data_IF_252043677567
#
_entry.id   IF_252043677567
#
_cell.length_a   1.000
_cell.length_b   1.000
_cell.length_c   1.000
_cell.angle_alpha   90.00
_cell.angle_beta   90.00
_cell.angle_gamma   90.00
#
_symmetry.space_group_name_H-M   'P 1'
#
loop_
_entity.id
_entity.type
_entity.pdbx_description
1 polymer ?
#
# COMPACT_ATOMS: atom_id res chain seq x y z
N UNK A 1 16.97 72.34 13.97
CA UNK A 1 18.03 71.09 13.08
C UNK A 1 16.83 70.07 12.88
N UNK A 2 16.79 69.66 10.91
CA UNK A 2 15.67 69.11 10.76
C UNK A 2 16.71 67.24 10.93
N UNK A 3 15.41 66.34 11.08
CA UNK A 3 15.48 65.05 11.53
C UNK A 3 15.82 64.75 10.23
N UNK A 4 17.45 63.89 9.90
CA UNK A 4 17.68 63.55 8.76
C UNK A 4 17.23 62.00 8.11
N UNK A 5 16.14 62.01 8.15
CA UNK A 5 15.07 60.90 7.84
C UNK A 5 14.52 61.82 6.10
N UNK A 6 14.70 60.27 5.24
CA UNK A 6 14.21 60.27 4.12
C UNK A 6 12.87 60.68 4.27
N UNK A 7 11.97 61.31 3.54
CA UNK A 7 9.75 61.53 3.50
C UNK A 7 9.26 60.17 3.44
N UNK A 8 10.33 59.23 2.99
CA UNK A 8 9.91 57.64 2.67
C UNK A 8 9.41 57.14 3.72
N UNK A 9 10.11 57.03 4.91
CA UNK A 9 10.20 56.25 6.05
C UNK A 9 8.97 56.68 6.97
N UNK A 10 8.61 57.83 6.74
CA UNK A 10 7.78 58.47 7.61
C UNK A 10 6.22 58.10 7.59
N UNK A 11 6.19 57.53 6.08
CA UNK A 11 4.58 57.12 5.62
C UNK A 11 4.82 55.67 5.94
N UNK A 12 5.51 54.78 5.53
CA UNK A 12 5.68 52.86 5.86
C UNK A 12 6.66 52.73 7.10
N UNK A 13 5.99 52.44 8.30
CA UNK A 13 6.52 52.30 9.11
C UNK A 13 7.41 50.79 9.27
N UNK A 14 8.35 50.70 7.68
CA UNK A 14 8.96 49.15 7.26
C UNK A 14 10.58 50.03 6.82
N UNK A 15 11.10 49.69 7.27
CA UNK A 15 12.86 49.95 6.79
C UNK A 15 12.97 48.57 5.70
N UNK A 16 12.06 48.93 5.14
CA UNK A 16 12.02 47.80 4.14
C UNK A 16 13.80 47.68 2.88
N UNK A 17 14.38 46.99 3.12
CA UNK A 17 15.64 47.08 2.35
C UNK A 17 14.87 46.65 0.97
N UNK A 18 14.57 46.64 -0.12
CA UNK A 18 14.30 46.10 -1.70
C UNK A 18 15.67 45.62 -1.96
N UNK A 19 16.22 44.36 -1.86
CA UNK A 19 16.99 43.72 -2.14
C UNK A 19 17.20 43.76 -3.84
N UNK A 20 18.25 45.00 -3.58
CA UNK A 20 18.59 45.13 -5.57
C UNK A 20 18.42 43.87 -6.14
N UNK A 21 17.62 43.34 -7.36
CA UNK A 21 16.96 42.71 -8.04
C UNK A 21 19.00 42.48 -8.92
N UNK A 22 19.56 41.18 -8.38
CA UNK A 22 20.90 40.94 -8.62
C UNK A 22 20.22 40.25 -10.13
N UNK A 23 20.66 41.10 -11.39
CA UNK A 23 20.54 40.67 -12.74
C UNK A 23 21.48 39.40 -12.93
N UNK A 24 22.21 39.22 -11.91
CA UNK A 24 23.16 38.07 -11.99
C UNK A 24 22.60 36.63 -11.58
N UNK A 25 22.58 35.63 -12.77
CA UNK A 25 21.71 34.37 -12.85
C UNK A 25 22.62 33.60 -12.00
N UNK A 26 21.62 33.27 -11.14
CA UNK A 26 22.34 32.59 -9.70
C UNK A 26 23.30 31.05 -10.54
N UNK A 27 23.86 30.65 -9.83
CA UNK A 27 24.80 29.02 -10.39
C UNK A 27 23.48 27.93 -10.21
N UNK A 28 22.69 28.31 -9.85
CA UNK A 28 21.57 27.09 -9.79
C UNK A 28 20.60 27.14 -10.85
N UNK A 29 20.58 28.52 -11.28
CA UNK A 29 19.60 28.57 -12.66
C UNK A 29 20.66 28.78 -14.23
N UNK A 30 21.86 28.54 -14.21
CA UNK A 30 22.66 28.60 -15.08
C UNK A 30 23.22 27.09 -15.50
N UNK A 31 22.99 26.77 -14.33
CA UNK A 31 23.59 24.76 -14.76
C UNK A 31 22.02 24.01 -14.39
N UNK A 32 21.06 24.83 -14.72
CA UNK A 32 19.64 24.07 -14.33
C UNK A 32 19.49 23.73 -15.93
N UNK A 33 19.64 22.18 -16.67
CA UNK A 33 18.78 21.77 -17.17
C UNK A 33 17.58 20.77 -16.87
N UNK A 34 16.51 21.40 -18.33
CA UNK A 34 15.07 21.08 -17.79
C UNK A 34 15.24 19.61 -18.50
N UNK A 35 15.72 19.34 -19.82
CA UNK A 35 15.80 18.07 -20.11
C UNK A 35 16.20 16.59 -19.50
N UNK A 36 17.19 16.78 -18.65
CA UNK A 36 17.78 16.18 -17.85
C UNK A 36 17.21 15.77 -16.70
N UNK A 37 16.73 16.58 -15.92
CA UNK A 37 15.55 16.69 -15.07
C UNK A 37 14.11 16.20 -15.48
N UNK A 38 13.61 16.36 -16.71
CA UNK A 38 12.50 15.74 -16.92
C UNK A 38 12.77 14.17 -17.66
N UNK A 39 14.13 13.66 -17.97
CA UNK A 39 13.99 12.25 -18.21
C UNK A 39 14.83 11.67 -17.14
N UNK A 40 15.03 12.24 -15.83
CA UNK A 40 15.35 11.31 -14.53
C UNK A 40 14.27 11.25 -13.75
N UNK A 41 13.21 12.30 -13.83
CA UNK A 41 11.70 11.92 -14.16
C UNK A 41 11.05 10.97 -14.53
N UNK A 42 11.38 10.78 -15.74
CA UNK A 42 10.71 9.77 -16.46
C UNK A 42 10.99 8.39 -16.00
N UNK A 43 12.70 8.76 -16.16
CA UNK A 43 12.95 7.09 -15.75
C UNK A 43 12.66 6.63 -14.31
N UNK A 44 12.57 7.62 -12.96
CA UNK A 44 12.19 7.45 -11.89
C UNK A 44 10.85 6.73 -11.99
N UNK A 45 9.98 6.93 -12.76
CA UNK A 45 8.70 6.66 -12.96
C UNK A 45 8.35 5.22 -13.60
N UNK A 46 9.10 5.06 -14.43
CA UNK A 46 9.10 3.87 -15.33
C UNK A 46 9.54 3.01 -14.19
N UNK A 47 10.67 3.35 -13.80
CA UNK A 47 11.30 2.17 -12.54
C UNK A 47 10.16 1.81 -11.34
N UNK A 48 9.55 2.45 -10.98
CA UNK A 48 8.62 2.40 -10.44
C UNK A 48 7.11 1.39 -10.77
N UNK A 49 6.77 1.58 -12.16
CA UNK A 49 5.69 1.17 -12.17
C UNK A 49 6.40 -0.08 -12.94
N UNK A 50 7.43 -0.85 -13.24
CA UNK A 50 7.96 -2.35 -13.38
C UNK A 50 8.22 -3.13 -12.20
N UNK A 51 8.44 -2.28 -11.06
CA UNK A 51 8.27 -2.40 -9.78
C UNK A 51 6.99 -3.03 -9.04
N UNK A 52 5.59 -2.15 -9.72
CA UNK A 52 4.52 -2.42 -9.30
C UNK A 52 4.38 -3.95 -10.09
N UNK A 53 4.59 -3.72 -11.74
CA UNK A 53 4.15 -4.91 -12.13
C UNK A 53 4.74 -5.87 -11.83
N UNK A 54 6.24 -5.93 -11.61
CA UNK A 54 6.92 -7.58 -11.27
C UNK A 54 6.17 -7.84 -9.68
N UNK A 55 6.00 -6.91 -8.76
CA UNK A 55 5.18 -7.24 -7.58
C UNK A 55 4.05 -8.11 -7.86
N UNK A 56 3.06 -7.39 -8.67
CA UNK A 56 1.63 -8.00 -9.33
C UNK A 56 1.92 -9.21 -9.84
N UNK A 57 2.87 -9.48 -10.83
CA UNK A 57 3.03 -10.78 -11.25
C UNK A 57 3.40 -11.82 -10.12
N UNK A 58 4.53 -11.37 -9.54
CA UNK A 58 5.05 -12.50 -8.57
C UNK A 58 3.71 -12.62 -7.47
N UNK A 59 2.62 -11.90 -7.07
CA UNK A 59 1.32 -12.19 -6.39
C UNK A 59 0.43 -13.10 -6.83
N UNK A 60 0.25 -13.03 -8.24
CA UNK A 60 -0.62 -13.53 -9.19
C UNK A 60 0.34 -14.98 -9.45
N UNK A 61 1.34 -14.84 -8.93
CA UNK A 61 2.15 -16.31 -9.51
C UNK A 61 1.96 -17.36 -8.22
N UNK A 62 2.05 -16.60 -6.96
CA UNK A 62 1.84 -17.20 -5.48
C UNK A 62 0.43 -17.82 -5.45
N UNK A 63 -0.61 -17.02 -5.93
CA UNK A 63 -1.96 -17.04 -5.72
C UNK A 63 -2.11 -18.39 -6.66
N UNK A 64 -1.89 -18.60 -7.70
CA UNK A 64 -1.71 -19.55 -8.70
C UNK A 64 -1.04 -20.99 -8.01
N UNK A 65 0.05 -20.61 -7.32
CA UNK A 65 0.69 -21.63 -6.94
C UNK A 65 -0.39 -22.66 -5.92
N UNK A 66 -0.60 -21.34 -5.02
CA UNK A 66 -1.39 -22.01 -3.87
C UNK A 66 -2.53 -22.35 -3.88
N UNK A 67 -3.68 -21.82 -5.18
CA UNK A 67 -5.17 -22.43 -5.73
C UNK A 67 -4.69 -24.22 -6.32
N UNK A 68 -3.69 -23.95 -6.87
CA UNK A 68 -3.51 -25.35 -7.52
C UNK A 68 -2.76 -26.36 -6.37
N UNK A 69 -1.83 -25.95 -5.46
CA UNK A 69 -1.87 -27.02 -4.12
C UNK A 69 -3.04 -27.30 -3.63
N UNK A 70 -3.80 -26.28 -3.76
CA UNK A 70 -5.07 -26.36 -2.83
C UNK A 70 -6.41 -27.48 -3.27
N UNK A 71 -6.30 -27.29 -4.45
CA UNK A 71 -7.00 -28.54 -5.68
C UNK A 71 -6.51 -29.51 -5.76
N UNK A 72 -5.16 -29.41 -6.09
CA UNK A 72 -4.37 -31.18 -5.91
C UNK A 72 -4.93 -32.08 -4.45
N UNK A 73 -4.48 -31.07 -3.35
CA UNK A 73 -4.57 -31.76 -1.85
C UNK A 73 -6.19 -32.15 -1.96
N UNK A 74 -7.29 -31.04 -1.80
CA UNK A 74 -8.39 -31.19 -1.46
C UNK A 74 -9.63 -32.10 -2.54
N UNK A 75 -9.97 -33.23 -2.25
CA UNK A 75 -11.00 -33.67 -2.89
C UNK A 75 -12.14 -33.02 -2.46
N UNK A 76 -12.84 -32.92 -3.07
CA UNK A 76 -14.66 -32.37 -2.51
C UNK A 76 -15.53 -33.70 -2.27
N UNK A 77 -15.91 -33.60 -0.80
CA UNK A 77 -16.52 -34.21 -0.43
C UNK A 77 -18.47 -33.80 -0.14
N UNK A 78 -18.71 -34.78 -0.81
CA UNK A 78 -20.47 -34.48 -0.33
C UNK A 78 -20.85 -34.76 0.43
N UNK A 79 -21.54 -34.19 1.80
CA UNK A 79 -22.58 -34.58 2.75
C UNK A 79 -23.69 -35.01 2.05
N UNK A 80 -24.15 -36.22 3.13
CA UNK A 80 -25.77 -36.52 2.78
C UNK A 80 -26.16 -36.79 4.37
N UNK A 81 -27.74 -36.53 4.10
CA UNK A 81 -28.67 -36.52 5.65
C UNK A 81 -27.87 -38.02 6.27
N UNK A 82 -27.70 -37.61 7.40
CA UNK A 82 -27.08 -39.30 8.11
C UNK A 82 -25.52 -39.22 7.92
N UNK A 83 -24.97 -38.32 7.52
CA UNK A 83 -23.40 -39.27 7.35
C UNK A 83 -22.85 -38.59 8.88
N UNK A 84 -21.80 -39.21 9.42
CA UNK A 84 -21.19 -39.01 10.81
C UNK A 84 -19.68 -37.74 10.54
N UNK A 85 -19.82 -36.82 10.99
CA UNK A 85 -19.11 -35.60 10.80
C UNK A 85 -18.52 -34.98 12.18
N UNK A 86 -17.01 -34.26 11.95
CA UNK A 86 -16.49 -34.06 12.85
C UNK A 86 -16.23 -32.25 12.35
N UNK A 87 -16.57 -31.31 13.70
CA UNK A 87 -16.75 -29.91 13.38
C UNK A 87 -15.45 -29.81 14.07
N UNK A 88 -14.61 -28.81 12.83
CA UNK A 88 -13.35 -27.97 13.31
C UNK A 88 -13.66 -27.19 14.81
N UNK A 89 -13.12 -26.87 15.75
CA UNK A 89 -13.36 -26.14 16.78
C UNK A 89 -13.08 -24.74 16.39
N UNK A 90 -13.48 -23.87 16.40
CA UNK A 90 -13.12 -22.31 16.42
C UNK A 90 -12.16 -21.90 17.79
N UNK A 91 -11.20 -21.07 16.25
CA UNK A 91 -9.70 -20.56 17.33
C UNK A 91 -9.67 -19.81 18.81
N UNK A 92 -11.31 -19.46 18.62
CA UNK A 92 -11.58 -18.28 19.81
C UNK A 92 -11.93 -19.41 20.94
N UNK A 93 -12.05 -20.92 20.60
CA UNK A 93 -12.76 -21.68 21.78
C UNK A 93 -11.46 -22.66 21.99
N UNK A 94 -10.30 -22.37 21.17
CA UNK A 94 -8.74 -22.96 21.52
C UNK A 94 -8.32 -21.99 22.81
N UNK A 95 -7.78 -22.61 24.32
CA UNK A 95 -7.72 -22.21 25.34
C UNK A 95 -6.04 -22.66 25.17
N UNK A 96 -5.56 -23.69 24.99
CA UNK A 96 -4.18 -23.92 24.51
C UNK A 96 -3.85 -24.62 22.98
N UNK A 97 -2.57 -24.73 22.84
CA UNK A 97 -2.21 -25.24 21.95
C UNK A 97 -1.95 -26.96 21.21
N UNK A 98 -2.49 -27.51 22.91
CA UNK A 98 -2.82 -29.18 23.03
C UNK A 98 -4.45 -29.39 22.69
N UNK A 99 -5.44 -28.19 22.50
CA UNK A 99 -6.61 -28.42 22.18
C UNK A 99 -7.02 -28.84 21.51
N UNK A 100 -8.20 -30.04 21.39
CA UNK A 100 -8.34 -30.86 20.42
C UNK A 100 -8.99 -30.10 19.38
N UNK A 101 -8.31 -29.93 18.32
CA UNK A 101 -9.03 -29.44 16.80
C UNK A 101 -10.50 -29.66 16.41
N UNK A 102 -10.78 -30.73 16.70
CA UNK A 102 -12.02 -31.18 16.19
C UNK A 102 -13.02 -31.66 17.32
N UNK A 103 -14.35 -31.18 17.52
CA UNK A 103 -15.21 -31.42 18.33
C UNK A 103 -15.82 -32.57 17.73
N UNK A 104 -16.43 -33.39 18.45
CA UNK A 104 -17.33 -34.50 18.49
C UNK A 104 -17.81 -35.09 16.89
N UNK A 105 -18.25 -36.23 17.40
CA UNK A 105 -19.27 -37.23 15.72
C UNK A 105 -20.33 -36.20 15.82
N UNK A 106 -20.94 -35.62 15.05
CA UNK A 106 -22.18 -35.12 14.60
C UNK A 106 -23.06 -35.82 13.90
N UNK A 107 -24.25 -35.90 13.48
CA UNK A 107 -24.42 -36.56 12.48
C UNK A 107 -25.51 -35.02 11.61
N UNK A 108 -25.55 -35.36 10.97
CA UNK A 108 -26.07 -34.06 9.22
C UNK A 108 -27.43 -34.17 9.46
N UNK A 109 -28.18 -33.59 9.82
CA UNK A 109 -29.50 -33.27 10.46
C UNK A 109 -30.63 -33.53 8.45
N UNK A 110 -29.93 -32.07 8.18
CA UNK A 110 -30.68 -31.28 7.12
C UNK A 110 -29.37 -30.46 6.47
N UNK A 111 -29.41 -30.33 4.61
CA UNK A 111 -28.67 -29.39 3.96
C UNK A 111 -29.58 -28.59 3.40
N UNK A 112 -29.12 -27.32 3.83
CA UNK A 112 -29.92 -26.16 3.04
C UNK A 112 -28.92 -25.81 1.99
N UNK A 113 -27.55 -25.63 1.64
CA UNK A 113 -27.11 -25.09 0.30
C UNK A 113 -25.61 -26.17 0.66
N UNK A 114 -25.80 -26.70 -0.40
CA UNK A 114 -24.13 -27.18 -0.85
C UNK A 114 -22.49 -26.18 -0.46
N UNK A 115 -22.05 -26.27 0.17
CA UNK A 115 -20.63 -25.50 0.34
C UNK A 115 -19.72 -25.57 -1.30
N UNK A 116 -19.43 -24.45 -2.11
CA UNK A 116 -18.81 -24.19 -2.75
C UNK A 116 -17.46 -24.05 -2.26
#
# INVERSE_FOLDING_TARGET
>A
MATGETPFCLVHDTKEIIPAEIEEETKRISQYDPASKREGRFFDLTAMEERRDHAYAQRLHHKSLMIRSYKRKVRPRHFRVGDLVLKKVEVLKHVGKLDIAWEGPYKVVEIKKRGT
#
